data_IF_803434899482
#
_entry.id   IF_803434899482
#
_cell.length_a   1.000
_cell.length_b   1.000
_cell.length_c   1.000
_cell.angle_alpha   90.00
_cell.angle_beta   90.00
_cell.angle_gamma   90.00
#
_symmetry.space_group_name_H-M   'P 1'
#
loop_
_entity.id
_entity.type
_entity.pdbx_description
1 polymer ?
#
# COMPACT_ATOMS: atom_id res chain seq x y z
N UNK A 1 11.24 17.05 8.94
CA UNK A 1 10.13 16.29 7.95
C UNK A 1 9.69 15.11 8.31
N UNK A 2 8.75 14.92 9.30
CA UNK A 2 8.50 13.92 9.81
C UNK A 2 7.27 13.19 9.17
N UNK A 3 7.01 14.02 7.99
CA UNK A 3 5.79 13.69 7.67
C UNK A 3 5.22 13.46 6.07
N UNK A 4 6.98 13.88 5.26
CA UNK A 4 7.33 13.74 3.95
C UNK A 4 8.05 12.66 3.51
N UNK A 5 7.53 11.71 2.48
CA UNK A 5 8.00 10.84 2.03
C UNK A 5 9.51 11.22 1.45
N UNK A 6 10.89 10.63 1.95
CA UNK A 6 12.19 11.37 1.74
C UNK A 6 12.67 10.96 -0.08
N UNK A 7 11.92 9.82 -0.34
CA UNK A 7 12.20 9.52 -1.50
C UNK A 7 11.20 10.56 -2.93
N UNK A 8 10.82 11.63 -2.62
CA UNK A 8 10.07 12.57 -3.29
C UNK A 8 10.96 13.85 -3.79
N UNK A 9 12.22 14.29 -3.01
CA UNK A 9 13.28 14.42 -3.37
C UNK A 9 14.65 14.09 -3.67
N UNK A 10 15.09 14.62 -4.62
CA UNK A 10 16.72 14.94 -5.14
C UNK A 10 17.72 16.17 -5.07
N UNK A 11 18.89 15.91 -4.96
CA UNK A 11 19.59 17.15 -4.78
C UNK A 11 19.78 16.68 -5.88
N UNK A 12 20.60 18.20 -6.43
CA UNK A 12 21.26 18.77 -7.92
C UNK A 12 22.14 19.75 -8.13
N UNK A 13 23.11 19.72 -9.27
CA UNK A 13 24.08 20.65 -8.75
C UNK A 13 23.92 21.18 -10.48
N UNK A 14 24.33 22.45 -10.64
CA UNK A 14 24.11 23.10 -11.62
C UNK A 14 25.80 22.98 -12.23
N UNK A 15 25.62 22.56 -13.55
CA UNK A 15 26.96 22.18 -14.09
C UNK A 15 26.73 22.89 -15.51
N UNK A 16 28.43 24.00 -15.65
CA UNK A 16 28.52 24.90 -17.02
C UNK A 16 29.34 23.98 -18.34
N UNK A 17 28.81 23.57 -18.89
CA UNK A 17 29.37 22.94 -19.93
C UNK A 17 30.69 24.02 -20.62
N UNK A 18 31.44 23.91 -20.51
CA UNK A 18 32.50 25.82 -20.73
C UNK A 18 32.56 25.78 -22.46
N UNK A 19 32.57 24.41 -23.12
CA UNK A 19 32.63 24.62 -24.49
C UNK A 19 31.22 25.06 -24.91
N UNK A 20 30.05 25.13 -24.69
CA UNK A 20 28.78 25.28 -25.16
C UNK A 20 28.23 26.29 -24.21
N UNK A 21 29.09 27.25 -23.42
CA UNK A 21 28.03 28.01 -22.58
C UNK A 21 26.63 27.37 -21.99
N UNK A 22 26.41 26.26 -22.23
CA UNK A 22 25.07 25.45 -21.62
C UNK A 22 25.19 25.03 -20.16
N UNK A 23 24.07 25.47 -19.57
CA UNK A 23 23.86 25.05 -17.92
C UNK A 23 22.74 23.80 -17.98
N UNK A 24 23.32 22.82 -16.84
CA UNK A 24 22.56 21.33 -16.91
C UNK A 24 22.66 21.73 -15.48
N UNK A 25 21.63 20.62 -15.22
CA UNK A 25 21.30 20.44 -13.31
C UNK A 25 21.44 18.58 -13.67
N UNK A 26 22.65 18.68 -12.79
CA UNK A 26 22.97 16.90 -12.95
C UNK A 26 22.76 16.62 -11.18
N UNK A 27 21.43 15.37 -11.34
CA UNK A 27 21.23 14.82 -9.96
C UNK A 27 22.39 14.51 -9.18
N UNK A 28 22.60 14.82 -8.29
CA UNK A 28 23.27 14.17 -6.51
C UNK A 28 22.74 12.71 -6.51
N UNK A 29 23.68 11.78 -6.59
CA UNK A 29 23.68 10.60 -5.35
C UNK A 29 23.38 10.64 -4.09
N UNK A 30 22.88 10.07 -3.39
CA UNK A 30 22.75 9.73 -1.94
C UNK A 30 24.05 10.24 -1.45
N UNK A 31 25.39 9.67 -2.02
CA UNK A 31 26.56 9.56 -1.42
C UNK A 31 27.32 10.80 -1.81
N UNK A 32 26.89 11.80 -2.37
CA UNK A 32 27.49 13.00 -3.22
C UNK A 32 28.61 14.07 -2.56
N UNK A 33 28.21 13.71 -1.14
CA UNK A 33 28.97 14.75 -0.25
C UNK A 33 28.96 16.21 -0.84
N UNK A 34 28.13 16.86 -0.31
CA UNK A 34 27.78 18.57 -1.33
C UNK A 34 29.07 19.42 -1.30
N UNK A 35 29.30 19.13 -0.03
CA UNK A 35 30.70 20.15 0.83
C UNK A 35 32.04 19.77 0.24
N UNK A 36 32.34 18.50 -0.39
CA UNK A 36 33.77 18.41 -0.69
C UNK A 36 33.42 18.71 -2.15
N UNK A 37 32.50 18.45 -2.79
CA UNK A 37 31.85 19.06 -4.38
C UNK A 37 32.12 20.58 -4.43
N UNK A 38 31.53 21.26 -3.70
CA UNK A 38 32.07 22.47 -3.47
C UNK A 38 33.17 23.13 -3.57
N UNK A 39 34.48 22.29 -2.14
CA UNK A 39 35.57 22.45 -2.63
C UNK A 39 36.60 22.09 -3.77
N UNK A 40 35.72 21.66 -3.96
CA UNK A 40 36.64 21.41 -5.76
C UNK A 40 36.52 22.35 -6.86
N UNK A 41 35.47 23.02 -6.87
CA UNK A 41 35.14 24.10 -7.41
C UNK A 41 35.57 25.58 -7.14
N UNK A 42 35.59 26.44 -8.16
CA UNK A 42 35.86 27.95 -7.76
C UNK A 42 34.74 28.33 -6.91
N UNK A 43 34.95 29.41 -5.74
CA UNK A 43 34.19 30.03 -4.87
C UNK A 43 32.92 30.36 -5.33
N UNK A 44 31.88 30.31 -5.37
CA UNK A 44 30.62 30.56 -6.04
C UNK A 44 30.14 30.30 -7.72
N UNK A 45 30.65 29.11 -7.86
CA UNK A 45 30.08 27.97 -8.99
C UNK A 45 29.35 27.12 -8.45
N UNK A 46 29.35 26.81 -7.41
CA UNK A 46 28.94 25.52 -7.25
C UNK A 46 27.14 26.09 -6.54
N UNK A 47 26.39 25.40 -7.67
CA UNK A 47 24.55 26.12 -7.17
C UNK A 47 24.10 24.45 -6.62
N UNK A 48 23.68 24.13 -5.73
CA UNK A 48 23.16 23.11 -5.22
C UNK A 48 21.75 23.63 -5.32
N UNK A 49 20.53 22.60 -5.55
CA UNK A 49 19.16 22.61 -5.71
C UNK A 49 18.61 20.67 -5.01
N UNK A 50 17.50 21.79 -4.78
CA UNK A 50 16.79 20.67 -3.99
C UNK A 50 15.32 20.31 -5.10
N UNK A 51 15.37 19.39 -5.75
CA UNK A 51 14.38 18.58 -6.77
C UNK A 51 13.12 18.08 -6.56
N UNK A 52 11.88 18.17 -6.95
CA UNK A 52 10.91 16.82 -6.93
C UNK A 52 11.30 15.91 -7.92
N UNK A 53 11.23 14.65 -7.39
CA UNK A 53 10.59 13.57 -8.37
C UNK A 53 9.48 13.60 -8.58
N UNK A 54 8.64 11.99 -9.43
CA UNK A 54 7.76 12.22 -10.10
C UNK A 54 6.94 11.58 -8.92
N UNK A 55 6.24 11.82 -8.32
CA UNK A 55 4.71 10.90 -7.12
C UNK A 55 3.19 11.48 -7.34
N UNK A 56 2.61 11.19 -6.40
CA UNK A 56 1.17 11.03 -6.62
C UNK A 56 0.72 10.82 -4.74
N UNK A 57 -0.52 11.19 -4.81
CA UNK A 57 -1.14 11.11 -3.80
C UNK A 57 -1.66 9.70 -3.63
N UNK A 58 -1.75 9.30 -2.72
CA UNK A 58 -2.29 7.63 -1.86
C UNK A 58 -3.10 7.81 -0.66
N UNK A 59 -4.27 7.42 -1.10
CA UNK A 59 -5.33 7.43 -0.04
C UNK A 59 -5.21 5.82 0.92
N UNK A 60 -4.96 5.67 2.03
CA UNK A 60 -5.08 4.50 2.80
C UNK A 60 -5.88 4.79 4.61
N UNK A 61 -6.46 4.02 3.92
CA UNK A 61 -7.53 3.40 5.13
C UNK A 61 -6.05 2.98 6.34
N UNK A 62 -6.32 3.16 7.66
CA UNK A 62 -5.05 3.29 8.76
C UNK A 62 -5.73 3.13 10.12
N UNK A 63 -7.40 2.81 10.36
CA UNK A 63 -7.56 2.32 11.47
C UNK A 63 -7.03 1.38 12.60
N UNK A 64 -6.30 0.85 11.62
CA UNK A 64 -5.34 -0.35 12.22
C UNK A 64 -4.09 0.12 13.26
N UNK A 65 -3.84 1.58 13.11
CA UNK A 65 -2.34 2.31 13.35
C UNK A 65 -3.52 3.37 14.44
N UNK A 66 -4.46 3.77 14.40
CA UNK A 66 -5.14 5.52 14.60
C UNK A 66 -7.04 5.04 14.37
N UNK A 67 -8.14 4.31 15.79
CA UNK A 67 -9.09 4.05 15.43
C UNK A 67 -9.98 5.52 15.33
N UNK A 68 -9.60 6.15 15.64
CA UNK A 68 -10.36 7.61 15.39
C UNK A 68 -9.68 7.80 14.12
N UNK A 69 -8.56 7.64 13.00
CA UNK A 69 -8.89 8.11 12.00
C UNK A 69 -9.91 7.65 11.01
N UNK A 70 -10.27 8.15 9.87
CA UNK A 70 -10.83 7.09 8.62
C UNK A 70 -9.95 7.03 7.56
N UNK A 71 -8.96 7.68 7.18
CA UNK A 71 -8.03 7.58 6.54
C UNK A 71 -6.68 8.56 6.42
N UNK A 72 -5.40 8.05 5.93
CA UNK A 72 -4.28 8.80 6.12
C UNK A 72 -4.05 9.13 4.32
N UNK A 73 -4.23 10.20 3.73
CA UNK A 73 -3.64 10.75 2.47
C UNK A 73 -2.10 11.63 2.65
N UNK A 74 -1.54 10.41 1.86
CA UNK A 74 0.31 11.02 1.92
C UNK A 74 0.74 11.40 0.73
N UNK A 75 1.49 12.30 0.00
CA UNK A 75 2.08 12.12 -0.79
C UNK A 75 3.54 11.56 -1.18
N UNK A 76 2.90 10.37 -1.77
CA UNK A 76 4.73 9.70 -2.00
C UNK A 76 4.92 10.02 -3.59
N UNK A 77 6.36 9.49 -3.47
CA UNK A 77 7.23 8.86 -4.84
C UNK A 77 6.64 7.82 -5.25
N UNK A 78 6.95 8.10 -6.81
CA UNK A 78 6.85 6.89 -7.85
C UNK A 78 7.33 5.52 -7.38
N UNK A 79 8.50 5.65 -6.46
CA UNK A 79 9.33 4.96 -6.13
C UNK A 79 9.08 4.18 -5.00
N UNK A 80 8.32 4.61 -4.20
CA UNK A 80 7.74 4.10 -2.76
C UNK A 80 7.40 2.96 -2.77
N UNK A 81 7.93 2.01 -1.82
CA UNK A 81 7.61 0.92 -1.89
C UNK A 81 6.27 0.73 -0.57
N UNK A 82 5.63 -0.69 -0.80
CA UNK A 82 4.23 -0.76 -0.02
C UNK A 82 5.14 -0.87 1.68
N UNK A 83 6.48 -1.51 1.98
CA UNK A 83 7.45 -1.11 3.43
C UNK A 83 7.54 -0.03 3.97
N UNK A 84 8.30 0.98 2.89
CA UNK A 84 8.30 2.40 3.01
C UNK A 84 6.72 3.16 3.37
N UNK A 85 6.13 2.68 3.21
CA UNK A 85 4.37 3.96 2.77
C UNK A 85 3.69 3.01 4.27
N UNK A 86 3.59 1.83 5.00
CA UNK A 86 3.94 1.67 6.04
C UNK A 86 4.82 2.37 7.03
N UNK A 87 6.15 2.37 6.62
CA UNK A 87 6.92 3.16 7.81
C UNK A 87 6.46 4.84 7.72
N UNK A 88 6.00 4.94 6.64
CA UNK A 88 6.16 6.83 6.47
C UNK A 88 4.20 7.02 7.75
N UNK A 89 3.25 5.85 7.61
CA UNK A 89 2.40 5.84 8.09
C UNK A 89 2.40 5.49 9.49
N UNK A 90 3.45 4.75 10.05
CA UNK A 90 3.88 4.18 11.29
C UNK A 90 4.42 5.80 12.05
N UNK A 91 5.21 5.94 11.29
CA UNK A 91 5.91 8.05 11.70
C UNK A 91 4.68 8.91 11.77
N UNK A 92 3.95 9.09 10.96
CA UNK A 92 2.81 9.86 11.26
C UNK A 92 1.69 9.60 12.23
N UNK A 93 1.42 8.26 12.74
CA UNK A 93 0.81 7.82 13.91
C UNK A 93 1.72 8.01 15.51
N UNK A 94 3.50 7.91 15.11
CA UNK A 94 3.93 7.69 16.29
C UNK A 94 4.19 6.80 16.72
N UNK A 95 3.86 5.77 15.99
CA UNK A 95 3.90 4.29 16.50
C UNK A 95 5.68 4.15 16.08
N UNK A 96 6.08 3.10 17.08
CA UNK A 96 7.01 2.27 16.89
C UNK A 96 7.49 0.97 16.39
N UNK A 97 6.22 0.38 16.44
CA UNK A 97 5.99 -1.07 15.76
C UNK A 97 7.12 -1.25 14.72
N UNK A 98 7.46 -2.41 14.11
CA UNK A 98 8.09 -2.77 13.25
C UNK A 98 7.37 -2.98 11.81
N UNK A 99 7.45 -2.42 10.53
CA UNK A 99 6.94 -2.20 9.57
C UNK A 99 6.13 -3.63 9.59
N UNK A 100 7.35 -4.74 9.06
CA UNK A 100 6.49 -6.56 9.30
C UNK A 100 5.52 -7.04 10.39
N UNK A 101 5.22 -6.01 11.32
CA UNK A 101 3.99 -6.38 11.75
C UNK A 101 2.68 -5.75 11.46
N UNK A 102 2.62 -5.06 10.04
CA UNK A 102 1.42 -4.75 9.36
C UNK A 102 1.79 -5.19 7.99
N UNK A 103 0.42 -5.00 7.35
CA UNK A 103 -0.07 -5.32 5.71
C UNK A 103 -0.77 -5.13 5.13
N UNK A 104 -0.21 -4.04 3.92
CA UNK A 104 -1.12 -3.12 2.85
C UNK A 104 -2.05 -4.15 2.08
N UNK A 105 -3.22 -3.58 2.08
CA UNK A 105 -4.15 -4.58 0.67
C UNK A 105 -4.58 -3.68 0.37
N UNK A 106 -4.90 -4.06 -1.29
CA UNK A 106 -5.78 -3.55 -2.24
C UNK A 106 -7.24 -3.90 -1.90
N UNK A 107 -8.04 -3.43 -1.39
CA UNK A 107 -9.79 -3.93 -1.50
C UNK A 107 -10.70 -3.20 -2.64
N UNK A 108 -11.15 -4.11 -3.34
CA UNK A 108 -12.20 -3.74 -4.62
C UNK A 108 -13.50 -4.40 -3.70
N UNK A 109 -14.15 -3.58 -3.51
CA UNK A 109 -15.34 -3.72 -2.82
C UNK A 109 -16.69 -4.62 -3.67
N UNK A 110 -16.63 -3.93 -5.06
CA UNK A 110 -17.33 -4.26 -6.19
C UNK A 110 -16.84 -5.73 -6.87
N UNK A 111 -16.05 -5.76 -6.27
CA UNK A 111 -15.44 -8.03 -7.02
C UNK A 111 -15.09 -8.27 -5.92
N UNK A 112 -15.95 -8.11 -4.56
CA UNK A 112 -15.58 -8.67 -2.78
C UNK A 112 -14.18 -9.22 -3.33
N UNK A 113 -13.27 -8.83 -4.14
CA UNK A 113 -11.58 -8.81 -3.80
C UNK A 113 -10.99 -8.37 -2.98
N UNK A 114 -9.97 -8.72 -2.54
CA UNK A 114 -8.63 -8.25 -1.85
C UNK A 114 -7.56 -9.22 -1.40
N UNK A 115 -6.56 -8.15 -2.05
CA UNK A 115 -5.24 -8.64 -2.54
C UNK A 115 -4.38 -7.79 -1.49
N UNK A 116 -3.40 -8.87 -0.44
CA UNK A 116 -2.48 -8.32 0.47
C UNK A 116 -1.09 -8.26 -1.10
N UNK A 117 -0.61 -6.64 -0.93
CA UNK A 117 0.43 -6.26 -1.44
C UNK A 117 2.35 -6.81 -1.26
N UNK A 118 2.89 -6.99 -1.98
CA UNK A 118 4.00 -7.07 -1.93
C UNK A 118 4.86 -6.38 -1.03
N UNK A 119 5.73 -6.11 0.09
CA UNK A 119 6.64 -5.44 -0.03
C UNK A 119 7.14 -4.13 -0.99
N UNK A 120 7.78 -5.11 -2.20
CA UNK A 120 7.86 -4.23 -2.86
C UNK A 120 7.53 -4.04 -3.81
N UNK A 121 6.40 -3.89 -3.76
CA UNK A 121 4.75 -3.37 -4.53
C UNK A 121 5.14 -1.78 -4.51
N UNK A 122 5.03 -1.47 -5.57
CA UNK A 122 4.62 0.06 -5.95
C UNK A 122 3.29 1.09 -5.29
N UNK A 123 2.97 1.43 -4.04
CA UNK A 123 1.59 1.69 -4.12
C UNK A 123 1.00 2.25 -5.16
N UNK A 124 1.76 3.48 -5.63
CA UNK A 124 1.44 4.57 -6.55
C UNK A 124 1.20 3.79 -8.62
N UNK A 125 1.92 3.41 -8.29
CA UNK A 125 2.05 2.02 -9.67
C UNK A 125 0.63 1.20 -9.44
N UNK A 126 0.35 0.32 -8.27
CA UNK A 126 -0.63 -0.24 -8.37
C UNK A 126 -1.85 0.52 -8.50
N UNK A 127 -2.25 1.88 -7.56
CA UNK A 127 -3.41 2.51 -7.69
C UNK A 127 -3.84 3.11 -9.36
N UNK A 128 -2.46 3.24 -10.32
CA UNK A 128 -2.73 3.61 -11.29
C UNK A 128 -3.21 2.61 -12.45
N UNK A 129 -3.14 1.44 -11.93
CA UNK A 129 -3.78 0.41 -12.51
C UNK A 129 -5.19 -0.37 -12.92
N UNK A 130 -5.81 0.62 -11.40
CA UNK A 130 -7.28 0.64 -10.94
C UNK A 130 -7.76 1.13 -12.06
N UNK A 131 -8.92 0.19 -12.22
CA UNK A 131 -9.80 0.46 -13.61
C UNK A 131 -11.18 1.03 -12.76
N UNK A 132 -11.31 2.83 -13.55
CA UNK A 132 -11.99 4.04 -12.90
C UNK A 132 -13.27 3.66 -12.39
N UNK A 133 -13.83 2.56 -13.07
CA UNK A 133 -15.27 1.91 -12.43
C UNK A 133 -14.81 1.18 -10.90
N UNK A 134 -13.87 0.93 -11.09
CA UNK A 134 -13.63 0.42 -9.34
C UNK A 134 -13.74 0.61 -8.04
N UNK A 135 -14.39 0.58 -7.40
CA UNK A 135 -14.11 1.59 -6.20
C UNK A 135 -12.83 0.97 -5.26
N UNK A 136 -11.81 0.76 -5.81
CA UNK A 136 -10.28 0.18 -4.93
C UNK A 136 -9.88 0.73 -4.12
N UNK A 137 -9.43 0.64 -3.28
CA UNK A 137 -8.87 1.64 -2.01
C UNK A 137 -7.87 0.53 -1.02
N UNK A 138 -6.70 1.74 -0.75
CA UNK A 138 -5.55 0.89 0.22
C UNK A 138 -6.41 0.40 1.70
N UNK A 139 -6.05 -0.74 2.38
CA UNK A 139 -6.11 -0.95 3.80
C UNK A 139 -5.04 -1.40 4.80
N UNK A 140 -4.50 -0.72 5.66
CA UNK A 140 -3.83 -1.66 6.32
C UNK A 140 -4.17 -2.68 7.54
N UNK A 141 -3.42 -3.39 7.49
CA UNK A 141 -3.62 -4.19 8.76
C UNK A 141 -2.63 -4.74 9.78
N UNK A 142 -3.36 -5.15 10.66
CA UNK A 142 -1.97 -5.73 11.72
C UNK A 142 -2.14 -7.10 11.52
N UNK A 143 -0.56 -7.91 11.46
CA UNK A 143 -0.58 -9.43 11.04
C UNK A 143 0.11 -9.71 12.40
N UNK A 144 -1.74 -10.35 13.08
CA UNK A 144 -1.48 -11.26 14.29
C UNK A 144 -0.24 -12.37 14.91
N UNK A 145 -0.30 -12.74 13.35
CA UNK A 145 1.11 -14.29 13.44
C UNK A 145 2.57 -13.45 13.57
N UNK A 146 2.54 -12.23 13.61
CA UNK A 146 4.29 -11.85 13.42
C UNK A 146 4.94 -12.28 14.65
N UNK A 147 5.73 -13.31 14.41
CA UNK A 147 6.93 -13.87 15.59
C UNK A 147 8.02 -13.39 15.05
N UNK A 148 8.54 -12.41 16.25
CA UNK A 148 9.96 -11.48 15.98
C UNK A 148 10.80 -13.01 16.11
N UNK A 149 11.63 -13.24 15.21
CA UNK A 149 13.05 -14.29 14.98
C UNK A 149 13.53 -14.66 16.23
N UNK A 150 13.82 -13.56 17.00
CA UNK A 150 14.83 -13.75 18.29
C UNK A 150 13.72 -14.91 18.92
N UNK A 151 12.39 -14.49 19.37
CA UNK A 151 11.47 -15.74 20.34
C UNK A 151 11.68 -17.37 19.18
N UNK A 152 11.78 -17.46 18.04
CA UNK A 152 11.76 -18.99 18.24
C UNK A 152 13.20 -19.23 18.30
N UNK A 153 13.27 -19.95 19.42
CA UNK A 153 13.74 -21.00 19.75
C UNK A 153 13.30 -22.38 19.35
N UNK A 154 13.60 -22.60 17.96
CA UNK A 154 13.62 -23.52 17.43
C UNK A 154 14.60 -24.79 18.11
N UNK A 155 14.23 -25.75 18.92
CA UNK A 155 14.50 -26.98 19.29
C UNK A 155 14.31 -27.72 18.00
N UNK A 156 15.86 -27.85 17.18
CA UNK A 156 16.06 -28.50 16.80
C UNK A 156 16.44 -29.95 17.59
N UNK A 157 15.23 -30.71 17.52
CA UNK A 157 15.33 -32.20 18.22
C UNK A 157 15.85 -32.70 16.78
N UNK A 158 17.43 -32.92 17.17
CA UNK A 158 18.06 -33.93 16.45
C UNK A 158 17.72 -35.39 16.80
N UNK A 159 16.70 -36.15 16.01
CA UNK A 159 16.44 -37.01 16.02
C UNK A 159 17.71 -37.94 15.49
N UNK A 160 18.23 -38.48 16.96
CA UNK A 160 19.46 -39.68 16.20
C UNK A 160 18.46 -40.80 16.39
N UNK A 161 18.12 -41.57 15.08
CA UNK A 161 17.89 -42.73 14.56
C UNK A 161 18.48 -43.68 15.84
N UNK A 162 17.62 -44.43 16.71
CA UNK A 162 18.27 -45.69 17.47
C UNK A 162 16.76 -46.65 17.26
N UNK A 163 16.64 -47.42 16.73
CA UNK A 163 15.87 -48.54 16.39
C UNK A 163 16.44 -49.65 17.23
N UNK A 164 15.25 -49.39 18.91
CA UNK A 164 14.90 -50.55 19.75
C UNK A 164 13.77 -50.79 19.74
N UNK A 165 12.89 -51.92 18.70
CA UNK A 165 11.91 -53.00 19.31
C UNK A 165 11.39 -52.49 20.44
N UNK A 166 10.07 -52.64 20.60
CA UNK A 166 8.92 -53.43 21.70
C UNK A 166 7.69 -52.87 21.43
N UNK A 167 7.11 -54.04 20.96
CA UNK A 167 5.57 -54.87 21.06
C UNK A 167 5.07 -53.96 22.07
N UNK A 168 3.99 -53.07 21.30
CA UNK A 168 2.47 -53.03 22.56
C UNK A 168 0.83 -52.67 21.21
N UNK A 169 0.28 -53.14 22.01
CA UNK A 169 -0.12 -53.51 20.78
C UNK A 169 -2.09 -52.82 21.02
N UNK A 170 -3.03 -52.65 20.09
CA UNK A 170 -4.39 -52.52 20.02
C UNK A 170 -4.62 -51.11 19.72
N UNK A 171 -5.46 -50.29 18.84
CA UNK A 171 -6.41 -51.00 18.67
C UNK A 171 -7.09 -49.66 17.45
N UNK A 172 -7.46 -50.41 16.11
CA UNK A 172 -8.22 -50.05 15.28
C UNK A 172 -9.08 -49.64 15.26
N UNK A 173 -9.80 -48.53 15.16
CA UNK A 173 -11.62 -48.36 14.97
C UNK A 173 -11.63 -47.61 13.75
N UNK A 174 -12.22 -47.77 12.58
CA UNK A 174 -13.02 -47.65 11.34
C UNK A 174 -14.38 -47.25 12.08
N UNK A 175 -14.81 -46.17 11.59
CA UNK A 175 -16.56 -46.48 11.32
C UNK A 175 -16.36 -45.03 10.18
N UNK A 176 -17.01 -45.11 8.83
CA UNK A 176 -17.92 -45.97 8.06
C UNK A 176 -18.86 -44.64 8.44
N UNK A 177 -19.11 -43.68 7.91
CA UNK A 177 -20.68 -43.80 7.07
C UNK A 177 -21.91 -43.55 7.04
N UNK A 178 -22.77 -42.73 6.82
CA UNK A 178 -24.33 -42.35 6.50
C UNK A 178 -24.21 -41.04 5.65
N UNK A 179 -25.06 -41.44 4.03
CA UNK A 179 -25.51 -40.78 3.48
C UNK A 179 -27.05 -41.00 3.36
N UNK A 180 -27.78 -39.86 2.88
CA UNK A 180 -28.97 -39.02 2.40
C UNK A 180 -30.07 -39.85 3.23
N UNK A 181 -31.60 -39.59 3.02
CA UNK A 181 -32.35 -38.86 1.44
C UNK A 181 -32.85 -37.58 1.59
N UNK A 182 -32.82 -36.96 0.22
CA UNK A 182 -33.76 -36.11 -0.04
C UNK A 182 -35.52 -37.20 -0.37
N UNK A 183 -36.47 -35.98 -0.05
CA UNK A 183 -37.28 -36.04 -1.18
C UNK A 183 -38.84 -34.80 -1.12
N UNK A 184 -38.95 -34.43 -2.60
CA UNK A 184 -39.76 -32.66 -2.68
C UNK A 184 -41.11 -33.18 -2.50
N UNK A 185 -41.51 -32.03 -2.74
CA UNK A 185 -42.52 -31.64 -3.37
C UNK A 185 -43.39 -30.13 -3.84
N UNK A 186 -43.73 -30.22 -4.75
CA UNK A 186 -44.05 -29.62 -5.80
C UNK A 186 -45.53 -28.23 -5.21
N UNK A 187 -45.44 -27.51 -6.02
CA UNK A 187 -47.26 -26.66 -6.31
C UNK A 187 -47.35 -25.78 -5.16
N UNK A 188 -47.94 -24.66 -5.72
CA UNK A 188 -48.91 -24.48 -6.83
C UNK A 188 -49.16 -22.51 -6.71
N UNK A 189 -49.30 -22.05 -7.73
CA UNK A 189 -49.83 -20.63 -8.25
C UNK A 189 -50.72 -19.69 -7.61
N UNK A 190 -50.48 -18.82 -6.98
CA UNK A 190 -51.76 -17.48 -7.87
C UNK A 190 -51.37 -15.85 -7.51
N UNK A 191 -51.31 -15.82 -8.72
CA UNK A 191 -51.84 -14.24 -9.63
C UNK A 191 -52.21 -13.15 -8.61
N UNK A 192 -51.71 -11.89 -9.08
CA UNK A 192 -52.63 -10.59 -9.36
C UNK A 192 -51.76 -9.57 -9.25
N UNK A 193 -51.60 -8.96 -10.23
CA UNK A 193 -52.18 -7.49 -11.57
C UNK A 193 -51.93 -6.33 -10.84
N UNK A 194 -51.77 -4.77 -11.22
CA UNK A 194 -51.92 -3.61 -11.24
C UNK A 194 -50.70 -2.87 -10.88
N UNK A 195 -50.55 -1.90 -11.45
CA UNK A 195 -50.89 -0.84 -12.24
C UNK A 195 -49.99 0.46 -12.42
N UNK A 196 -49.37 0.77 -13.71
CA UNK A 196 -49.42 2.41 -14.18
C UNK A 196 -48.30 3.34 -13.26
N UNK A 197 -47.58 4.32 -13.88
CA UNK A 197 -47.09 5.28 -13.99
C UNK A 197 -46.00 6.06 -13.67
N UNK A 198 -44.91 6.24 -14.64
CA UNK A 198 -44.48 7.66 -14.64
C UNK A 198 -44.50 9.03 -14.54
N UNK A 199 -44.05 9.82 -14.62
CA UNK A 199 -42.38 10.49 -14.09
C UNK A 199 -42.04 11.56 -13.65
N UNK A 200 -40.53 11.47 -12.80
CA UNK A 200 -40.56 12.83 -12.83
C UNK A 200 -39.06 13.33 -12.40
N UNK A 201 -39.02 14.24 -13.23
CA UNK A 201 -37.88 15.04 -13.68
C UNK A 201 -36.66 15.47 -13.08
N UNK A 202 -35.46 15.16 -12.56
CA UNK A 202 -33.95 15.95 -12.65
C UNK A 202 -33.39 16.39 -13.24
N UNK A 203 -32.66 17.69 -13.49
CA UNK A 203 -32.21 18.45 -14.23
C UNK A 203 -30.39 17.70 -14.36
N UNK A 204 -29.97 18.01 -15.62
CA UNK A 204 -28.81 17.63 -15.99
C UNK A 204 -27.44 18.26 -15.39
N UNK A 205 -26.02 17.41 -15.40
CA UNK A 205 -24.82 17.68 -15.12
C UNK A 205 -24.31 19.18 -16.15
N UNK A 206 -23.19 19.31 -14.76
CA UNK A 206 -22.63 20.24 -14.97
C UNK A 206 -21.42 19.75 -15.34
N UNK A 207 -20.75 19.15 -16.01
CA UNK A 207 -19.32 18.78 -16.40
C UNK A 207 -18.14 19.52 -16.29
N UNK A 208 -17.69 19.69 -15.09
CA UNK A 208 -16.14 20.26 -15.19
C UNK A 208 -15.45 19.35 -14.66
N UNK A 209 -14.30 19.01 -15.24
CA UNK A 209 -13.11 18.46 -14.90
C UNK A 209 -12.42 19.17 -14.14
N UNK A 210 -11.83 18.97 -12.70
CA UNK A 210 -10.67 19.92 -11.98
C UNK A 210 -9.82 20.24 -12.66
N UNK A 211 -9.31 21.34 -12.96
CA UNK A 211 -7.97 21.41 -13.33
C UNK A 211 -6.76 21.88 -12.60
N UNK A 212 -5.69 21.34 -13.14
CA UNK A 212 -4.45 21.52 -12.07
C UNK A 212 -4.26 22.70 -11.50
N UNK A 213 -4.93 23.70 -11.64
CA UNK A 213 -4.96 25.22 -10.90
C UNK A 213 -5.46 25.33 -9.72
N UNK A 214 -6.69 24.38 -9.79
CA UNK A 214 -7.79 24.65 -8.14
C UNK A 214 -6.80 23.86 -7.23
N UNK A 215 -5.29 23.39 -7.43
CA UNK A 215 -4.53 23.32 -5.81
C UNK A 215 -4.17 24.31 -5.50
N UNK A 216 -3.81 25.22 -5.77
CA UNK A 216 -3.22 26.11 -5.57
C UNK A 216 -2.67 27.04 -4.13
N UNK A 217 -4.19 27.01 -3.97
CA UNK A 217 -4.89 27.59 -2.91
C UNK A 217 -5.05 27.28 -1.71
N UNK A 218 -4.44 26.13 -1.28
CA UNK A 218 -4.66 25.07 0.30
C UNK A 218 -3.43 25.35 1.12
N UNK A 219 -2.39 26.63 0.92
CA UNK A 219 -1.50 26.89 1.72
C UNK A 219 -2.02 27.96 2.32
N UNK A 220 -2.21 28.11 3.43
CA UNK A 220 -2.74 29.14 4.56
C UNK A 220 -2.73 28.22 6.05
N UNK A 221 -1.38 28.54 6.75
CA UNK A 221 -1.29 28.18 7.94
C UNK A 221 -2.00 27.50 8.79
#
# INVERSE_FOLDING_TARGET
MKHRDPKLFYLSMEVTVRKAGVRTHLPLDEEARPAVLQSCHPKGDSKFSLQTRRGGLVKVYDSALNCNSQYKSLLISAKTTVDELIALLLTCSNNKERVEQFSLYEVCPSKEQQRKLHPDDRPLQVQQTWLPNLQCHFLIRRNPDYLPLTRRKIFWTSGHSSSKTANTSMQLSKSHMSLLPLKPQDEKASTKKSDANNPSQLPAKNSGNPSYADYENYFYI
#
